data_IF_901702436447
#
_entry.id   IF_901702436447
#
_cell.length_a   1.000
_cell.length_b   1.000
_cell.length_c   1.000
_cell.angle_alpha   90.00
_cell.angle_beta   90.00
_cell.angle_gamma   90.00
#
_symmetry.space_group_name_H-M   'P 1'
#
loop_
_entity.id
_entity.type
_entity.pdbx_description
1 polymer ?
#
# COMPACT_ATOMS: atom_id res chain seq x y z
N UNK A 1 -36.31 15.67 -21.14
CA UNK A 1 -35.56 14.52 -20.32
C UNK A 1 -36.25 12.91 -20.39
N UNK A 2 -36.07 12.17 -21.31
CA UNK A 2 -36.66 10.86 -21.67
C UNK A 2 -37.03 10.20 -20.00
N UNK A 3 -38.33 10.08 -19.91
CA UNK A 3 -38.74 9.67 -18.28
C UNK A 3 -38.27 7.91 -18.31
N UNK A 4 -37.97 7.04 -19.06
CA UNK A 4 -37.37 6.06 -19.26
C UNK A 4 -35.34 5.96 -18.70
N UNK A 5 -34.75 6.99 -18.89
CA UNK A 5 -33.31 7.25 -18.54
C UNK A 5 -33.45 7.23 -16.80
N UNK A 6 -33.93 8.00 -16.63
CA UNK A 6 -34.70 8.03 -14.76
C UNK A 6 -34.91 7.14 -14.12
N UNK A 7 -36.04 6.16 -15.02
CA UNK A 7 -36.08 5.25 -14.15
C UNK A 7 -35.34 3.82 -14.01
N UNK A 8 -34.51 3.83 -15.06
CA UNK A 8 -33.63 2.96 -15.24
C UNK A 8 -32.60 3.26 -14.60
N UNK A 9 -31.95 4.20 -14.74
CA UNK A 9 -30.71 4.56 -13.43
C UNK A 9 -31.40 4.24 -12.59
N UNK A 10 -32.30 4.23 -11.59
CA UNK A 10 -33.00 4.04 -10.13
C UNK A 10 -33.04 2.64 -10.33
N UNK A 11 -33.49 1.80 -11.31
CA UNK A 11 -33.56 0.54 -10.66
C UNK A 11 -32.58 0.17 -10.85
N UNK A 12 -31.19 0.36 -11.48
CA UNK A 12 -29.83 0.16 -11.98
C UNK A 12 -29.24 -0.04 -10.61
N UNK A 13 -29.42 1.19 -9.82
CA UNK A 13 -29.04 2.12 -8.45
C UNK A 13 -29.66 1.07 -7.43
N UNK A 14 -30.51 0.72 -7.59
CA UNK A 14 -31.20 -0.09 -6.22
C UNK A 14 -30.71 -1.97 -6.41
N UNK A 15 -30.59 -2.09 -7.66
CA UNK A 15 -30.01 -3.40 -7.67
C UNK A 15 -28.69 -3.35 -7.02
N UNK A 16 -27.72 -2.38 -7.88
CA UNK A 16 -26.33 -2.30 -7.31
C UNK A 16 -26.12 -2.49 -5.44
N UNK A 17 -27.57 -1.30 -4.37
CA UNK A 17 -27.29 -0.99 -3.54
C UNK A 17 -27.27 -2.43 -2.65
N UNK A 18 -28.80 -3.46 -3.36
CA UNK A 18 -28.83 -4.63 -3.28
C UNK A 18 -27.55 -5.57 -3.06
N UNK A 19 -26.81 -5.72 -3.94
CA UNK A 19 -26.05 -6.39 -4.39
C UNK A 19 -24.57 -6.16 -3.01
N UNK A 20 -24.63 -4.88 -3.04
CA UNK A 20 -23.58 -4.08 -1.93
C UNK A 20 -24.09 -4.99 -0.45
N UNK A 21 -25.03 -4.50 -0.15
CA UNK A 21 -25.78 -5.21 1.19
C UNK A 21 -25.47 -6.82 1.15
N UNK A 22 -26.01 -7.41 0.31
CA UNK A 22 -25.72 -8.81 0.62
C UNK A 22 -24.50 -9.49 0.41
N UNK A 23 -23.07 -8.32 0.10
CA UNK A 23 -21.88 -8.42 -0.02
C UNK A 23 -21.00 -8.24 1.45
N UNK A 24 -21.85 -6.94 1.86
CA UNK A 24 -21.07 -6.32 3.34
C UNK A 24 -22.04 -7.35 4.25
N UNK A 25 -22.96 -8.09 4.58
CA UNK A 25 -23.89 -8.88 5.11
C UNK A 25 -22.77 -10.36 5.35
N UNK A 26 -22.53 -10.91 3.89
CA UNK A 26 -21.70 -12.23 3.64
C UNK A 26 -20.19 -11.63 3.98
N UNK A 27 -19.58 -10.39 4.74
CA UNK A 27 -18.70 -10.53 4.73
C UNK A 27 -16.99 -9.98 3.46
N UNK A 28 -17.76 -10.42 2.23
CA UNK A 28 -17.02 -10.72 1.36
C UNK A 28 -16.64 -9.08 0.34
N UNK A 29 -17.22 -7.96 0.92
CA UNK A 29 -17.30 -6.23 0.74
C UNK A 29 -15.72 -6.16 0.10
N UNK A 30 -14.98 -6.17 1.27
CA UNK A 30 -13.91 -5.73 1.19
C UNK A 30 -13.07 -6.93 0.35
N UNK A 31 -12.89 -7.39 0.10
CA UNK A 31 -11.92 -8.70 -1.22
C UNK A 31 -13.04 -7.87 -2.43
N UNK A 32 -14.50 -7.77 -2.27
CA UNK A 32 -14.85 -7.21 -3.87
C UNK A 32 -14.43 -6.17 -4.04
N UNK A 33 -14.11 -5.12 -2.92
CA UNK A 33 -13.73 -3.57 -3.57
C UNK A 33 -11.70 -3.69 -3.57
N UNK A 34 -11.13 -4.77 -3.08
CA UNK A 34 -9.92 -4.70 -3.80
C UNK A 34 -9.67 -5.11 -4.66
N UNK A 35 -10.65 -6.32 -5.08
CA UNK A 35 -10.37 -7.02 -6.62
C UNK A 35 -10.92 -5.73 -7.95
N UNK A 36 -12.03 -5.21 -7.63
CA UNK A 36 -12.58 -3.91 -8.30
C UNK A 36 -11.56 -2.73 -8.74
N UNK A 37 -10.70 -2.66 -7.52
CA UNK A 37 -9.45 -1.56 -7.57
C UNK A 37 -8.96 -2.25 -8.03
N UNK A 38 -8.43 -3.29 -8.19
CA UNK A 38 -7.35 -4.65 -8.89
C UNK A 38 -7.78 -4.06 -10.48
N UNK A 39 -9.10 -4.86 -11.63
CA UNK A 39 -9.39 -4.47 -12.49
C UNK A 39 -9.10 -3.27 -12.80
N UNK A 40 -9.63 -2.19 -12.56
CA UNK A 40 -9.36 -0.84 -12.63
C UNK A 40 -7.79 -0.46 -13.33
N UNK A 41 -7.28 -0.76 -12.12
CA UNK A 41 -5.52 -0.24 -12.13
C UNK A 41 -5.11 -0.98 -13.87
N UNK A 42 -5.89 -2.06 -13.92
CA UNK A 42 -5.09 -3.19 -14.45
C UNK A 42 -5.73 -2.69 -16.40
N UNK A 43 -6.78 -2.09 -16.31
CA UNK A 43 -7.78 -1.69 -17.34
C UNK A 43 -7.15 -0.34 -17.48
N UNK A 44 -6.65 0.56 -16.85
CA UNK A 44 -5.84 2.02 -17.06
C UNK A 44 -4.03 1.75 -17.64
N UNK A 45 -3.56 0.58 -17.09
CA UNK A 45 -2.18 0.17 -17.40
C UNK A 45 -2.37 -0.13 -19.17
N UNK A 46 -3.37 -1.02 -19.02
CA UNK A 46 -3.62 -1.08 -20.58
C UNK A 46 -3.58 -0.36 -21.57
N UNK A 47 -4.92 0.51 -21.28
CA UNK A 47 -5.62 1.26 -22.05
C UNK A 47 -4.19 2.69 -22.31
N UNK A 48 -3.21 2.67 -21.39
CA UNK A 48 -2.49 3.45 -21.60
C UNK A 48 -1.08 3.80 -22.60
N UNK A 49 -1.24 1.49 -22.22
CA UNK A 49 0.16 0.86 -23.07
C UNK A 49 -0.59 0.64 -24.89
N UNK A 50 -2.20 0.45 -24.72
CA UNK A 50 -2.55 0.74 -25.96
C UNK A 50 -2.69 1.99 -26.95
N UNK A 51 -2.85 2.88 -25.68
CA UNK A 51 -2.53 4.40 -26.52
C UNK A 51 -1.21 4.68 -26.73
N UNK A 52 -0.04 4.01 -26.48
CA UNK A 52 1.13 4.56 -26.94
C UNK A 52 1.52 4.20 -27.84
N UNK A 53 1.29 2.76 -28.09
CA UNK A 53 1.81 1.92 -29.45
C UNK A 53 1.40 2.75 -30.66
N UNK A 54 2.26 2.56 -31.68
CA UNK A 54 1.70 3.12 -32.94
C UNK A 54 1.33 1.65 -33.47
N UNK A 55 0.35 1.79 -35.03
CA UNK A 55 0.04 1.07 -35.33
C UNK A 55 0.44 -0.56 -36.17
N UNK A 56 2.05 -0.05 -36.13
CA UNK A 56 3.32 -0.80 -36.58
C UNK A 56 3.59 -1.97 -35.67
N UNK A 57 3.76 -1.57 -34.42
CA UNK A 57 4.17 -1.89 -32.83
C UNK A 57 3.12 -3.10 -32.40
N UNK A 58 1.94 -2.91 -32.92
CA UNK A 58 0.76 -4.13 -32.71
C UNK A 58 0.67 -5.34 -33.36
N UNK A 59 1.87 -5.24 -34.06
CA UNK A 59 2.42 -7.39 -34.40
C UNK A 59 3.00 -7.58 -33.67
N UNK A 60 2.73 -8.66 -32.98
CA UNK A 60 3.96 -9.26 -32.61
C UNK A 60 4.69 -9.25 -31.28
N UNK A 61 5.00 -8.04 -31.84
CA UNK A 61 5.94 -8.12 -30.39
C UNK A 61 5.33 -6.74 -28.62
N UNK A 62 4.26 -6.69 -29.41
CA UNK A 62 2.81 -5.60 -28.55
C UNK A 62 2.55 -6.71 -27.43
N UNK A 63 1.99 -8.09 -27.70
CA UNK A 63 1.69 -8.85 -26.98
C UNK A 63 1.84 -9.50 -26.33
N UNK A 64 2.95 -9.82 -25.81
CA UNK A 64 3.82 -9.57 -24.73
C UNK A 64 3.82 -8.89 -23.89
N UNK A 65 4.16 -7.29 -24.42
CA UNK A 65 3.86 -6.15 -23.56
C UNK A 65 2.71 -6.07 -22.82
N UNK A 66 0.91 -6.74 -23.37
CA UNK A 66 0.01 -6.35 -23.51
C UNK A 66 -0.66 -7.67 -22.30
N UNK A 67 0.77 -8.83 -21.66
CA UNK A 67 -0.15 -9.86 -21.69
C UNK A 67 -0.04 -9.19 -20.04
N UNK A 68 -1.57 -9.91 -19.28
CA UNK A 68 -1.95 -9.71 -18.13
C UNK A 68 -0.82 -10.07 -16.68
N UNK A 69 0.22 -11.31 -17.43
CA UNK A 69 0.98 -11.46 -16.22
C UNK A 69 2.39 -10.65 -16.20
N UNK A 70 2.56 -9.87 -17.28
CA UNK A 70 3.86 -8.80 -17.30
C UNK A 70 2.59 -7.37 -16.40
N UNK A 71 1.61 -7.12 -16.19
CA UNK A 71 1.05 -6.69 -15.78
C UNK A 71 1.41 -6.85 -14.08
N UNK A 72 2.54 -6.19 -13.83
CA UNK A 72 3.49 -6.05 -12.51
C UNK A 72 2.18 -6.45 -11.20
N UNK A 73 2.45 -7.84 -11.13
CA UNK A 73 1.17 -8.78 -9.90
C UNK A 73 1.85 -7.63 -8.45
N UNK A 74 0.28 -7.74 -8.25
CA UNK A 74 0.11 -6.75 -6.61
C UNK A 74 0.13 -7.51 -5.96
N UNK A 75 0.73 -8.67 -5.52
CA UNK A 75 1.64 -9.60 -4.61
C UNK A 75 2.66 -9.08 -4.12
N UNK A 76 3.42 -8.51 -5.33
CA UNK A 76 4.25 -7.39 -4.71
C UNK A 76 4.15 -6.61 -3.71
N UNK A 77 3.22 -5.42 -3.79
CA UNK A 77 2.39 -4.78 -2.61
C UNK A 77 1.57 -5.56 -1.70
N UNK A 78 1.46 -6.95 -1.32
CA UNK A 78 1.11 -7.65 -0.10
C UNK A 78 1.89 -7.90 0.59
N UNK A 79 1.84 -6.72 1.99
CA UNK A 79 2.62 -6.84 3.02
C UNK A 79 4.47 -7.18 2.64
N UNK A 80 5.00 -6.37 2.09
CA UNK A 80 6.61 -6.17 2.03
C UNK A 80 6.82 -5.87 3.06
N UNK A 81 8.03 -7.45 3.28
CA UNK A 81 8.56 -8.16 4.54
C UNK A 81 8.92 -6.79 5.76
N UNK A 82 7.73 -6.21 6.84
CA UNK A 82 7.96 -5.01 7.45
C UNK A 82 9.23 -5.46 8.75
N UNK A 83 10.17 -4.71 7.80
CA UNK A 83 11.20 -4.68 8.96
C UNK A 83 11.60 -4.79 10.31
N UNK A 84 11.96 -5.69 11.10
CA UNK A 84 11.59 -5.21 12.16
C UNK A 84 12.82 -4.55 12.92
N UNK A 85 12.24 -3.28 13.57
CA UNK A 85 13.78 -2.30 13.61
C UNK A 85 13.11 -2.84 15.69
N UNK A 86 14.91 -2.94 16.01
CA UNK A 86 14.80 -3.83 17.45
C UNK A 86 15.30 -2.98 18.59
N UNK A 87 14.72 -1.97 19.46
CA UNK A 87 15.60 -1.16 20.21
C UNK A 87 16.40 -1.76 21.15
N UNK A 88 17.05 -0.62 21.41
CA UNK A 88 18.50 -0.88 22.18
C UNK A 88 18.14 -1.09 23.46
N UNK A 89 18.79 -2.18 24.18
CA UNK A 89 18.36 -2.42 25.67
C UNK A 89 19.31 -1.58 26.81
N UNK A 90 19.71 -0.82 26.19
CA UNK A 90 20.13 0.08 26.78
C UNK A 90 19.34 1.95 26.71
N UNK A 91 18.65 1.83 25.61
CA UNK A 91 18.17 3.12 25.33
C UNK A 91 16.80 3.79 25.87
N UNK A 92 16.86 4.53 27.24
CA UNK A 92 16.31 5.03 27.90
C UNK A 92 14.83 5.61 26.79
N UNK A 93 13.47 5.68 27.86
CA UNK A 93 12.20 5.98 27.12
C UNK A 93 12.15 7.54 26.59
N UNK A 94 13.12 8.49 27.17
CA UNK A 94 12.60 9.77 27.03
C UNK A 94 13.44 9.68 25.02
N UNK A 95 14.89 9.03 25.07
CA UNK A 95 15.47 8.89 24.03
C UNK A 95 14.71 8.46 22.88
N UNK A 96 14.05 7.30 23.35
CA UNK A 96 12.76 6.63 22.42
C UNK A 96 11.57 7.30 21.76
N UNK A 97 11.12 8.30 22.69
CA UNK A 97 10.44 9.40 22.40
C UNK A 97 10.56 10.54 21.92
N UNK A 98 11.71 10.91 22.08
CA UNK A 98 12.66 11.75 21.30
C UNK A 98 12.59 11.41 19.64
N UNK A 99 13.34 10.12 19.65
CA UNK A 99 13.14 9.49 18.05
C UNK A 99 11.83 9.09 17.17
N UNK A 100 10.83 8.65 18.19
CA UNK A 100 9.69 8.42 17.57
C UNK A 100 8.57 10.46 17.17
N UNK A 101 9.41 11.18 17.99
CA UNK A 101 8.85 12.25 17.40
C UNK A 101 9.57 12.63 16.44
N UNK A 102 10.64 12.51 15.83
CA UNK A 102 11.72 13.00 14.82
C UNK A 102 10.74 12.43 13.86
N UNK A 103 10.93 10.89 13.80
CA UNK A 103 10.36 9.98 12.85
C UNK A 103 8.46 10.52 12.27
N UNK A 104 7.62 10.98 13.24
CA UNK A 104 6.49 11.34 13.23
C UNK A 104 6.43 12.64 12.21
N UNK A 105 7.78 13.85 12.36
CA UNK A 105 7.99 15.06 12.28
C UNK A 105 8.56 14.16 10.29
N UNK A 106 9.19 13.36 10.26
CA UNK A 106 9.56 13.22 9.16
C UNK A 106 8.17 12.32 8.06
N UNK A 107 7.64 12.05 8.60
CA UNK A 107 6.69 10.73 8.06
C UNK A 107 5.75 12.20 7.64
N UNK A 108 5.56 13.19 8.22
CA UNK A 108 4.45 14.23 7.96
C UNK A 108 4.84 14.87 6.74
N UNK A 109 6.13 15.46 6.85
CA UNK A 109 6.75 15.67 5.36
C UNK A 109 6.78 15.37 3.88
N UNK A 110 6.43 14.26 4.48
CA UNK A 110 6.67 13.00 3.32
C UNK A 110 5.51 13.51 2.27
N UNK A 111 6.14 13.46 1.09
CA UNK A 111 4.81 13.46 -0.02
C UNK A 111 4.40 12.05 -0.10
N UNK A 112 3.12 11.91 -0.83
CA UNK A 112 2.79 11.03 -1.00
C UNK A 112 2.84 9.73 -2.32
N UNK A 113 4.27 10.16 -3.11
CA UNK A 113 4.96 9.63 -3.63
C UNK A 113 5.85 8.97 -2.80
N UNK A 114 6.52 9.77 -2.08
CA UNK A 114 7.68 8.96 -1.04
C UNK A 114 7.39 8.04 -0.09
N UNK A 115 6.39 8.30 0.27
CA UNK A 115 5.33 7.38 1.40
C UNK A 115 5.11 6.36 0.75
N UNK A 116 5.15 5.78 -0.65
CA UNK A 116 4.63 4.72 -1.20
C UNK A 116 6.21 4.16 -1.82
N UNK A 117 7.06 4.76 -1.16
CA UNK A 117 8.55 4.12 -1.71
C UNK A 117 9.46 3.63 -0.73
N UNK A 118 8.69 4.31 0.76
CA UNK A 118 9.56 4.11 2.13
C UNK A 118 8.98 2.63 2.69
N UNK A 119 9.79 1.80 3.04
CA UNK A 119 9.69 0.66 3.65
C UNK A 119 9.03 0.60 4.91
N UNK A 120 8.50 -0.23 5.15
CA UNK A 120 7.36 -0.17 6.41
C UNK A 120 8.17 -1.19 7.05
N UNK A 121 8.24 -0.63 8.46
CA UNK A 121 9.00 -0.77 9.64
C UNK A 121 7.97 -0.85 11.38
N UNK A 122 8.17 -2.18 11.67
CA UNK A 122 7.73 -2.14 12.96
C UNK A 122 8.49 -2.49 14.22
N UNK A 123 7.90 -2.13 15.19
CA UNK A 123 9.14 -2.25 16.73
C UNK A 123 8.84 -3.57 17.05
N UNK A 124 9.97 -4.64 17.16
CA UNK A 124 10.06 -5.99 17.62
C UNK A 124 10.88 -5.99 19.11
N UNK A 125 10.95 -6.90 19.60
CA UNK A 125 11.71 -7.22 20.58
C UNK A 125 13.12 -6.59 20.93
N UNK A 126 13.10 -5.86 22.03
CA UNK A 126 14.76 -5.37 22.12
C UNK A 126 16.27 -6.20 21.72
N UNK A 127 16.95 -5.49 21.76
CA UNK A 127 18.20 -6.29 21.02
C UNK A 127 18.61 -7.12 22.41
N UNK A 128 18.92 -8.31 21.54
CA UNK A 128 19.94 -9.11 22.79
C UNK A 128 21.66 -8.74 23.07
N UNK A 129 21.66 -7.84 22.53
CA UNK A 129 23.24 -7.35 22.28
C UNK A 129 23.42 -6.87 23.81
N UNK A 130 24.59 -7.34 24.52
CA UNK A 130 24.99 -6.55 25.97
C UNK A 130 25.09 -5.21 25.57
N UNK A 131 25.06 -4.54 27.01
CA UNK A 131 25.25 -3.03 27.18
C UNK A 131 26.68 -3.25 28.12
N UNK A 132 27.42 -3.63 27.51
CA UNK A 132 29.26 -3.69 27.34
C UNK A 132 29.70 -3.03 26.22
N UNK A 133 28.97 -2.78 25.12
CA UNK A 133 29.45 -2.14 23.59
C UNK A 133 29.00 -0.82 23.90
N UNK A 134 28.30 -0.16 24.93
CA UNK A 134 27.77 1.44 24.59
C UNK A 134 29.09 2.54 24.30
N UNK A 135 29.22 2.88 23.07
CA UNK A 135 30.35 3.99 23.29
C UNK A 135 30.37 5.20 23.90
N UNK A 136 31.11 5.50 24.34
CA UNK A 136 31.12 6.40 25.51
C UNK A 136 30.43 7.87 25.19
N UNK A 137 30.04 8.06 23.80
CA UNK A 137 29.60 8.95 23.40
C UNK A 137 27.97 8.56 23.86
N UNK A 138 27.40 7.99 23.93
CA UNK A 138 26.03 7.68 23.97
C UNK A 138 25.73 6.89 25.47
N UNK A 139 27.01 7.14 26.51
CA UNK A 139 26.01 6.91 27.75
C UNK A 139 25.69 7.78 28.39
N UNK A 140 25.35 9.00 27.94
CA UNK A 140 24.49 9.75 28.78
C UNK A 140 22.87 9.25 28.47
N UNK A 141 22.71 8.72 27.55
CA UNK A 141 21.45 8.03 27.16
C UNK A 141 20.99 6.29 27.87
N UNK A 142 21.91 5.68 28.68
CA UNK A 142 21.97 5.01 29.77
C UNK A 142 21.21 5.22 30.73
N UNK A 143 19.94 4.58 30.83
CA UNK A 143 19.13 4.36 32.27
C UNK A 143 20.21 2.81 33.22
N UNK A 144 20.44 4.50 34.19
CA UNK A 144 20.87 3.77 35.76
C UNK A 144 19.91 3.31 36.24
#
# INVERSE_FOLDING_TARGET
MKPFILLDAIIQNYASNKKRRRQLDNGTYEQYQKEQKMRQRIKRKLDKRLKSATDEEKNDRLYESLHLSLVSSDESDGEEETLVTRPLTWQNEEVSNFFKRLDNRYKLSMSSQQRRQCVNRRVGEPSRRNNSEVPVKLLWAITV
#
